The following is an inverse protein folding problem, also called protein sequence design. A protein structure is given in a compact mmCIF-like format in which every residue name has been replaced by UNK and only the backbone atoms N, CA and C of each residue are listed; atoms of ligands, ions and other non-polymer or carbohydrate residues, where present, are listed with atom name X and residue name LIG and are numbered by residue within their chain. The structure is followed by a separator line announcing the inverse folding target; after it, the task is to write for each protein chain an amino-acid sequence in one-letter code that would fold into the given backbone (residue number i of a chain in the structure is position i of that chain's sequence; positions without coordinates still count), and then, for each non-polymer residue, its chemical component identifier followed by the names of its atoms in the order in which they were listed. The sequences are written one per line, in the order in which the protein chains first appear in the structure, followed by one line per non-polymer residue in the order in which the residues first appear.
data_IF_930204905396
#
_entry.id   IF_930204905396
#
_cell.length_a   1.000
_cell.length_b   1.000
_cell.length_c   1.000
_cell.angle_alpha   90.00
_cell.angle_beta   90.00
_cell.angle_gamma   90.00
#
_symmetry.space_group_name_H-M   'P 1'
#
loop_
_entity.id
_entity.type
_entity.pdbx_description
1 polymer ?
#
# COMPACT_ATOMS: atom_id res chain seq x y z
N UNK A 1 29.65 -25.33 67.72
CA UNK A 1 30.45 -24.69 66.79
C UNK A 1 29.77 -25.09 65.58
N UNK A 2 29.69 -24.01 64.73
CA UNK A 2 30.29 -22.65 64.33
C UNK A 2 30.29 -22.76 62.86
N UNK A 3 30.25 -21.92 61.75
CA UNK A 3 30.36 -21.40 60.80
C UNK A 3 29.99 -21.66 59.43
N UNK A 4 29.65 -21.07 58.27
CA UNK A 4 29.11 -21.09 57.10
C UNK A 4 30.11 -21.31 55.79
N UNK A 5 29.84 -20.53 54.72
CA UNK A 5 30.30 -21.76 53.37
C UNK A 5 31.11 -21.36 52.67
N UNK A 6 31.64 -22.54 51.87
CA UNK A 6 32.50 -22.33 50.48
C UNK A 6 31.80 -21.34 49.67
N UNK A 7 32.51 -20.27 49.44
CA UNK A 7 32.62 -19.09 47.95
C UNK A 7 33.76 -19.82 47.02
N UNK A 8 33.39 -19.29 45.97
CA UNK A 8 34.18 -19.22 44.94
C UNK A 8 35.66 -18.96 45.21
N UNK A 9 37.29 -18.14 44.97
CA UNK A 9 37.09 -18.16 43.66
C UNK A 9 38.78 -18.94 42.46
N UNK A 10 38.10 -19.62 41.49
CA UNK A 10 38.72 -19.01 40.02
C UNK A 10 40.79 -18.34 39.99
N UNK A 11 41.32 -19.50 39.22
CA UNK A 11 42.46 -19.10 38.72
C UNK A 11 42.72 -20.01 37.58
N UNK A 12 43.11 -19.66 36.49
CA UNK A 12 43.65 -18.28 35.25
C UNK A 12 43.96 -19.46 33.58
N UNK A 13 43.64 -19.49 32.79
CA UNK A 13 44.23 -19.34 31.53
C UNK A 13 43.27 -19.61 30.35
N UNK A 14 42.20 -19.40 29.45
CA UNK A 14 43.77 -19.27 28.41
C UNK A 14 43.57 -20.01 27.32
N UNK A 15 43.19 -20.63 26.25
CA UNK A 15 43.01 -20.19 25.16
C UNK A 15 42.14 -21.65 24.56
N UNK A 16 41.20 -21.40 23.23
CA UNK A 16 40.48 -20.16 22.58
C UNK A 16 38.70 -21.03 22.06
N UNK A 17 37.78 -19.58 21.35
CA UNK A 17 36.97 -20.25 20.21
C UNK A 17 36.02 -21.08 20.39
N UNK A 18 34.72 -21.35 20.39
CA UNK A 18 33.36 -21.76 20.72
C UNK A 18 33.31 -22.42 19.88
N UNK A 19 32.76 -23.92 20.02
CA UNK A 19 32.14 -24.97 19.15
C UNK A 19 31.10 -24.98 19.67
N UNK A 20 29.74 -24.38 18.81
CA UNK A 20 28.10 -24.29 18.63
C UNK A 20 27.65 -25.78 18.28
N UNK A 21 27.41 -26.61 19.22
CA UNK A 21 26.56 -28.08 18.64
C UNK A 21 24.58 -27.46 18.89
N UNK A 22 23.82 -28.17 17.60
CA UNK A 22 22.30 -27.97 18.10
C UNK A 22 22.08 -28.22 19.30
N UNK A 23 21.28 -27.07 20.05
CA UNK A 23 20.24 -27.82 21.27
C UNK A 23 18.96 -28.09 20.39
N UNK A 24 18.71 -29.35 21.71
CA UNK A 24 17.53 -30.37 21.11
C UNK A 24 15.82 -29.39 21.78
N UNK A 25 15.09 -29.49 20.67
CA UNK A 25 13.65 -29.47 21.65
C UNK A 25 13.25 -28.75 22.61
N UNK A 26 13.64 -27.64 22.77
CA UNK A 26 12.29 -26.27 24.14
C UNK A 26 12.19 -24.85 23.34
N UNK A 27 11.96 -24.79 22.30
CA UNK A 27 11.08 -23.44 22.27
C UNK A 27 9.82 -23.73 21.36
N UNK A 28 8.76 -23.58 22.72
CA UNK A 28 7.38 -23.32 22.54
C UNK A 28 7.40 -21.76 22.57
N UNK A 29 6.05 -21.46 21.90
CA UNK A 29 5.75 -19.70 22.27
C UNK A 29 6.23 -19.07 22.18
N UNK A 30 6.83 -18.57 21.51
CA UNK A 30 6.88 -16.74 20.44
C UNK A 30 6.46 -17.00 19.48
N UNK A 31 4.97 -16.02 19.87
CA UNK A 31 4.25 -15.63 18.31
C UNK A 31 5.03 -15.55 17.45
N UNK A 32 5.50 -15.75 15.95
CA UNK A 32 5.65 -15.16 14.96
C UNK A 32 4.55 -14.31 14.33
N UNK A 33 4.97 -13.45 14.86
CA UNK A 33 3.59 -12.17 14.54
C UNK A 33 4.36 -11.62 13.28
N UNK A 34 3.91 -12.23 12.04
CA UNK A 34 3.75 -11.32 11.17
C UNK A 34 3.14 -10.44 11.65
N UNK A 35 3.89 -9.03 11.02
CA UNK A 35 3.84 -7.86 10.33
C UNK A 35 2.84 -7.55 9.13
N UNK A 36 1.52 -7.71 9.42
CA UNK A 36 0.65 -8.05 8.70
C UNK A 36 0.85 -5.87 8.10
N UNK A 37 1.93 -5.42 7.43
CA UNK A 37 2.21 -4.65 6.68
C UNK A 37 0.43 -4.00 6.67
N UNK A 38 -0.08 -3.20 6.72
CA UNK A 38 -1.09 -2.52 6.07
C UNK A 38 -0.85 -2.58 4.97
N UNK A 39 -2.02 -2.72 3.91
CA UNK A 39 -1.97 -3.07 2.39
C UNK A 39 -1.86 -1.07 2.24
N UNK A 40 -2.67 -0.56 2.58
CA UNK A 40 -2.53 1.25 1.91
C UNK A 40 -1.27 1.63 2.63
N UNK A 41 -0.49 1.34 3.08
CA UNK A 41 0.87 1.63 3.04
C UNK A 41 1.91 1.08 2.22
N UNK A 42 1.33 0.38 1.33
CA UNK A 42 2.21 0.15 -0.35
C UNK A 42 1.64 1.01 -1.42
N UNK A 43 0.66 2.12 -1.45
CA UNK A 43 0.18 3.04 -2.13
C UNK A 43 1.42 4.77 -1.39
N UNK A 44 2.28 4.52 -0.95
CA UNK A 44 2.76 5.40 -0.85
C UNK A 44 2.24 7.19 -0.44
N UNK A 45 1.19 6.80 0.12
CA UNK A 45 0.38 8.14 0.72
C UNK A 45 1.20 8.68 2.10
N UNK A 46 1.17 9.72 2.50
CA UNK A 46 2.36 10.52 3.19
C UNK A 46 0.49 10.96 4.31
N UNK A 47 1.07 11.16 5.49
CA UNK A 47 0.47 12.28 6.17
C UNK A 47 0.24 13.61 6.26
N UNK A 48 -1.06 14.17 5.97
CA UNK A 48 -1.81 15.45 5.55
C UNK A 48 -1.62 15.49 4.22
N UNK A 49 -1.97 14.18 3.45
CA UNK A 49 -2.34 13.99 1.95
C UNK A 49 -3.36 14.34 1.92
N UNK A 50 -4.43 15.16 0.68
CA UNK A 50 -5.47 15.57 0.02
C UNK A 50 -6.02 14.17 -0.48
N UNK A 51 -6.68 13.31 -0.61
CA UNK A 51 -7.37 12.35 -1.44
C UNK A 51 -8.66 12.16 -2.18
N UNK A 52 -9.04 12.57 -3.58
CA UNK A 52 -9.78 12.27 -4.23
C UNK A 52 -10.67 10.99 -4.09
N UNK A 53 -11.54 10.88 -3.76
CA UNK A 53 -12.26 8.99 -4.38
C UNK A 53 -13.32 9.33 -4.78
N UNK A 54 -13.07 8.41 -6.23
CA UNK A 54 -13.92 8.13 -7.18
C UNK A 54 -14.47 6.96 -7.33
N UNK A 55 -16.17 6.48 -7.89
CA UNK A 55 -16.23 5.07 -8.02
C UNK A 55 -16.95 4.71 -6.61
N UNK A 56 -16.43 5.23 -5.81
CA UNK A 56 -16.97 4.52 -4.12
C UNK A 56 -18.36 4.08 -4.15
N UNK A 57 -18.33 2.61 -4.07
CA UNK A 57 -19.44 1.38 -4.14
C UNK A 57 -19.48 0.51 -2.94
N UNK A 58 -20.49 0.31 -2.59
CA UNK A 58 -20.87 -1.05 -1.73
C UNK A 58 -20.09 -2.01 -1.92
N UNK A 59 -19.43 -2.44 -3.02
CA UNK A 59 -18.51 -3.61 -2.80
C UNK A 59 -16.87 -3.14 -2.75
N UNK A 60 -16.73 -1.73 -2.60
CA UNK A 60 -15.20 -1.18 -2.10
C UNK A 60 -15.04 -1.66 -0.73
N UNK A 61 -13.44 -1.77 -0.58
CA UNK A 61 -12.88 -2.49 0.54
C UNK A 61 -12.93 -1.60 1.50
N UNK A 62 -14.09 -1.08 2.70
CA UNK A 62 -13.91 -0.54 3.75
C UNK A 62 -12.80 -0.60 4.43
N UNK A 63 -12.12 -1.18 4.65
CA UNK A 63 -10.60 -1.75 5.79
C UNK A 63 -9.68 -0.92 5.24
N UNK A 64 -9.34 -1.11 3.62
CA UNK A 64 -8.55 -0.25 2.77
C UNK A 64 -8.72 0.86 3.02
N UNK A 65 -9.95 1.69 2.61
CA UNK A 65 -10.60 3.01 3.04
C UNK A 65 -9.82 3.21 4.63
N UNK A 66 -10.17 3.12 5.57
CA UNK A 66 -9.96 2.89 7.13
C UNK A 66 -8.44 2.75 7.20
N UNK A 67 -7.80 1.99 6.62
CA UNK A 67 -5.94 2.05 6.57
C UNK A 67 -5.85 3.55 5.57
N UNK A 68 -6.06 3.76 4.76
CA UNK A 68 -5.94 5.21 4.42
C UNK A 68 -5.79 6.54 4.63
N UNK A 69 -7.54 6.47 5.24
CA UNK A 69 -7.34 7.67 6.65
C UNK A 69 -6.64 7.38 7.49
N UNK A 70 -6.57 5.98 8.23
CA UNK A 70 -5.59 6.65 9.22
C UNK A 70 -4.44 6.36 9.08
N UNK A 71 -3.36 6.80 7.57
CA UNK A 71 -2.09 6.78 7.28
C UNK A 71 -1.95 8.43 6.84
N UNK A 72 -3.23 8.65 6.20
CA UNK A 72 -3.01 10.24 5.85
C UNK A 72 -3.74 11.29 7.07
N UNK A 73 -4.48 10.82 7.96
CA UNK A 73 -5.31 11.56 8.79
C UNK A 73 -6.11 12.55 8.18
N UNK A 74 -6.34 12.25 6.63
CA UNK A 74 -7.40 12.72 5.97
C UNK A 74 -9.04 12.14 5.58
N UNK A 75 -10.13 12.59 5.73
CA UNK A 75 -10.86 12.42 4.79
C UNK A 75 -10.87 12.11 3.64
N UNK A 76 -11.51 11.35 3.22
CA UNK A 76 -11.85 11.40 1.45
C UNK A 76 -12.42 12.49 1.00
N UNK A 77 -12.33 13.46 -0.16
CA UNK A 77 -12.60 14.06 -0.78
C UNK A 77 -13.97 13.55 -1.52
N UNK A 78 -14.56 14.03 -2.31
CA UNK A 78 -15.97 13.39 -3.32
C UNK A 78 -15.54 14.32 -4.79
N UNK A 79 -16.12 14.23 -5.88
CA UNK A 79 -16.04 15.00 -6.82
C UNK A 79 -17.24 16.18 -6.73
N UNK A 80 -17.21 16.87 -5.71
CA UNK A 80 -18.26 18.36 -5.39
C UNK A 80 -16.90 19.01 -4.39
N UNK A 81 -15.96 18.37 -4.23
CA UNK A 81 -15.01 19.51 -3.74
C UNK A 81 -14.03 20.49 -4.31
N UNK A 82 -13.78 21.30 -4.19
CA UNK A 82 -12.97 22.13 -5.03
C UNK A 82 -11.95 22.86 -4.80
N UNK A 83 -10.68 21.68 -4.46
CA UNK A 83 -9.86 21.47 -3.71
C UNK A 83 -8.79 21.29 -4.53
N UNK A 84 -7.41 21.02 -4.87
CA UNK A 84 -6.09 20.64 -5.20
C UNK A 84 -6.01 19.49 -4.39
N UNK A 85 -6.09 18.29 -4.99
CA UNK A 85 -5.01 16.95 -4.39
C UNK A 85 -4.23 16.27 -4.76
N UNK A 86 -3.44 15.43 -3.79
CA UNK A 86 -2.41 15.21 -3.81
C UNK A 86 -2.67 13.73 -4.28
N UNK A 87 -3.61 13.30 -4.14
CA UNK A 87 -3.69 11.90 -5.08
C UNK A 87 -5.23 11.82 -5.45
N UNK A 88 -5.66 11.13 -6.71
CA UNK A 88 -6.90 10.58 -6.69
C UNK A 88 -6.99 8.89 -6.63
N UNK A 89 -8.11 8.89 -6.36
CA UNK A 89 -8.30 6.86 -6.84
C UNK A 89 -9.45 6.92 -6.66
N UNK A 90 -9.12 6.27 -8.35
CA UNK A 90 -10.59 5.49 -8.78
C UNK A 90 -10.90 3.81 -8.97
N UNK A 91 -12.34 3.75 -8.05
CA UNK A 91 -12.59 2.64 -7.95
C UNK A 91 -12.93 2.39 -9.06
N UNK A 92 -12.62 1.48 -10.12
CA UNK A 92 -13.27 1.61 -11.49
C UNK A 92 -13.43 -0.28 -11.50
N UNK A 93 -14.83 -0.64 -12.58
CA UNK A 93 -15.18 -1.53 -12.90
C UNK A 93 -15.32 -1.79 -14.26
N UNK A 94 -15.63 -3.11 -14.95
CA UNK A 94 -15.80 -3.04 -16.14
C UNK A 94 -17.07 -2.86 -16.62
N UNK A 95 -17.69 -1.53 -17.34
CA UNK A 95 -18.77 -1.01 -17.54
C UNK A 95 -19.07 0.32 -16.73
N UNK A 96 -18.56 0.61 -16.15
CA UNK A 96 -18.49 2.18 -15.40
C UNK A 96 -18.60 3.25 -16.27
N UNK A 97 -17.96 3.36 -17.60
CA UNK A 97 -18.19 4.10 -18.42
C UNK A 97 -17.02 4.20 -19.33
N UNK A 98 -16.45 5.10 -19.26
CA UNK A 98 -15.30 5.57 -20.30
C UNK A 98 -14.01 6.39 -20.14
N UNK A 99 -12.73 5.04 -19.58
CA UNK A 99 -11.89 4.85 -18.54
C UNK A 99 -11.18 6.14 -18.55
N UNK A 100 -10.98 6.26 -20.13
CA UNK A 100 -9.86 7.91 -20.80
C UNK A 100 -10.34 9.33 -20.13
N UNK A 101 -11.92 9.67 -20.41
CA UNK A 101 -12.67 10.36 -19.62
C UNK A 101 -12.27 10.51 -18.43
N UNK A 102 -12.82 9.76 -17.42
CA UNK A 102 -12.31 9.43 -15.95
C UNK A 102 -10.64 9.70 -15.80
N UNK A 103 -9.85 9.54 -16.26
CA UNK A 103 -8.50 9.81 -16.19
C UNK A 103 -8.28 11.22 -16.75
N UNK A 104 -9.04 12.08 -17.52
CA UNK A 104 -8.79 13.43 -17.85
C UNK A 104 -9.56 13.73 -16.47
N UNK A 105 -10.68 13.97 -16.35
CA UNK A 105 -11.09 14.42 -15.27
C UNK A 105 -10.55 14.38 -13.63
N UNK A 106 -9.98 12.91 -13.26
CA UNK A 106 -9.09 13.04 -12.37
C UNK A 106 -8.03 13.86 -12.42
N UNK A 107 -7.36 13.84 -13.71
CA UNK A 107 -6.47 15.43 -13.42
C UNK A 107 -6.58 16.75 -13.37
N UNK A 108 -8.03 16.95 -13.61
CA UNK A 108 -8.41 18.24 -13.02
C UNK A 108 -8.31 18.89 -11.71
N UNK A 109 -7.66 17.85 -10.71
CA UNK A 109 -7.96 17.77 -9.22
C UNK A 109 -6.95 17.99 -8.91
N UNK A 110 -5.73 17.41 -9.53
CA UNK A 110 -4.79 16.66 -8.89
C UNK A 110 -3.18 17.78 -9.13
N UNK A 111 -3.02 17.89 -7.74
CA UNK A 111 -1.81 18.30 -8.06
C UNK A 111 -0.53 18.48 -8.91
N UNK A 112 0.91 18.96 -9.46
CA UNK A 112 1.48 18.98 -10.13
C UNK A 112 2.57 17.65 -10.28
N UNK A 113 2.62 17.48 -9.06
CA UNK A 113 3.51 15.61 -8.68
C UNK A 113 2.79 14.55 -8.29
N UNK A 114 1.39 14.87 -8.40
CA UNK A 114 -0.02 13.91 -7.70
C UNK A 114 0.38 12.68 -8.06
N UNK A 115 -0.34 11.93 -7.45
CA UNK A 115 -0.46 10.21 -8.30
C UNK A 115 -2.36 10.01 -8.56
N UNK A 116 -2.42 9.41 -9.61
CA UNK A 116 -3.76 8.22 -9.87
C UNK A 116 -3.59 6.79 -9.68
N UNK A 117 -4.54 6.74 -8.65
CA UNK A 117 -4.28 5.29 -8.21
C UNK A 117 -5.56 4.48 -9.11
N UNK A 118 -5.63 3.94 -9.89
CA UNK A 118 -6.87 2.90 -10.24
C UNK A 118 -7.39 1.59 -10.01
N UNK A 119 -7.80 1.08 -8.93
CA UNK A 119 -8.20 0.12 -8.39
C UNK A 119 -9.29 -0.83 -9.30
N UNK A 120 -9.12 -1.87 -9.71
CA UNK A 120 -10.09 -2.98 -10.29
C UNK A 120 -10.18 -3.83 -9.64
N UNK A 121 -11.59 -4.38 -9.58
CA UNK A 121 -11.44 -5.88 -9.08
C UNK A 121 -10.64 -6.95 -9.69
N UNK A 122 -10.13 -8.07 -8.89
CA UNK A 122 -9.61 -9.10 -9.42
C UNK A 122 -9.99 -10.06 -10.48
N UNK A 123 -9.22 -10.55 -11.23
CA UNK A 123 -9.65 -11.88 -12.52
C UNK A 123 -10.12 -12.77 -11.81
N UNK A 124 -11.56 -13.03 -12.26
CA UNK A 124 -12.75 -13.77 -11.63
C UNK A 124 -13.56 -13.34 -10.99
N UNK A 125 -13.73 -12.04 -10.80
CA UNK A 125 -15.08 -11.13 -9.85
C UNK A 125 -15.31 -9.96 -10.83
N UNK A 126 -16.56 -9.99 -11.08
CA UNK A 126 -17.45 -8.81 -11.48
C UNK A 126 -17.13 -7.80 -11.63
N UNK A 127 -17.32 -7.51 -12.81
CA UNK A 127 -16.62 -5.61 -12.92
C UNK A 127 -14.90 -5.72 -13.31
N UNK A 128 -14.51 -6.88 -13.36
CA UNK A 128 -12.93 -7.12 -13.65
C UNK A 128 -12.55 -6.57 -14.72
N UNK A 129 -11.77 -5.46 -15.00
CA UNK A 129 -11.38 -5.04 -16.17
C UNK A 129 -9.75 -5.39 -16.73
N UNK A 130 -9.65 -5.95 -17.53
CA UNK A 130 -8.21 -6.72 -17.81
C UNK A 130 -7.25 -5.21 -18.06
N UNK A 131 -6.05 -5.86 -17.41
CA UNK A 131 -4.83 -4.88 -17.73
C UNK A 131 -4.50 -4.35 -18.66
N UNK A 132 -4.75 -4.35 -20.05
CA UNK A 132 -4.93 -3.89 -21.52
C UNK A 132 -5.51 -2.63 -21.70
N UNK A 133 -6.76 -2.68 -20.87
CA UNK A 133 -7.44 -1.46 -20.71
C UNK A 133 -7.01 -0.33 -20.48
N UNK A 134 -6.24 -0.55 -19.22
CA UNK A 134 -5.60 1.06 -18.23
C UNK A 134 -4.61 1.14 -19.49
N UNK A 135 -3.63 0.30 -19.65
CA UNK A 135 -2.48 0.35 -20.65
C UNK A 135 -3.04 0.98 -21.56
N UNK A 136 -3.95 0.80 -22.19
CA UNK A 136 -4.29 2.06 -23.61
C UNK A 136 -4.80 3.08 -23.30
N UNK A 137 -5.77 2.97 -22.10
CA UNK A 137 -6.86 4.52 -21.69
C UNK A 137 -5.19 5.40 -21.05
N UNK A 138 -4.33 5.04 -20.39
CA UNK A 138 -3.35 5.90 -19.87
C UNK A 138 -2.66 6.30 -20.39
N UNK A 139 -2.19 6.04 -21.89
CA UNK A 139 -1.52 6.94 -22.72
C UNK A 139 -2.12 8.45 -23.45
N UNK A 140 -3.29 7.88 -23.50
CA UNK A 140 -4.52 8.46 -24.25
C UNK A 140 -4.89 9.71 -23.22
N UNK A 141 -5.41 9.76 -21.74
CA UNK A 141 -5.30 10.74 -21.17
C UNK A 141 -3.78 11.44 -20.41
N UNK A 142 -2.66 10.92 -21.18
CA UNK A 142 -1.44 11.52 -21.01
C UNK A 142 -0.80 10.81 -19.65
N UNK A 143 -1.17 9.80 -19.02
CA UNK A 143 -0.80 9.17 -18.11
C UNK A 143 0.13 8.05 -18.00
N UNK A 144 1.00 7.69 -17.38
CA UNK A 144 1.78 6.64 -17.40
C UNK A 144 1.72 5.45 -16.22
N UNK A 145 1.44 4.08 -16.41
CA UNK A 145 1.86 3.33 -15.53
C UNK A 145 2.94 3.32 -14.76
N UNK A 146 3.24 3.26 -13.50
CA UNK A 146 4.37 2.83 -13.05
C UNK A 146 4.41 1.67 -12.10
N UNK A 147 3.57 1.23 -11.44
CA UNK A 147 3.32 -0.18 -10.93
C UNK A 147 2.10 -0.39 -10.49
N UNK A 148 1.93 -1.47 -10.57
CA UNK A 148 0.65 -2.15 -10.16
C UNK A 148 1.49 -3.48 -8.86
N UNK A 149 -0.30 -3.65 -7.87
CA UNK A 149 -0.01 -3.68 -6.68
C UNK A 149 -1.30 -4.66 -6.16
N UNK A 150 -1.33 -5.85 -5.44
CA UNK A 150 -2.63 -6.45 -4.98
C UNK A 150 -2.59 -5.46 -3.60
N UNK A 151 -4.02 -4.95 -3.43
CA UNK A 151 -3.93 -4.02 -2.22
C UNK A 151 -5.36 -4.46 -0.94
N UNK A 152 -5.99 -5.52 -1.73
CA UNK A 152 -7.01 -6.12 -0.54
C UNK A 152 -7.38 -7.33 -1.32
N UNK A 153 -7.98 -8.34 -0.85
CA UNK A 153 -8.16 -9.41 -1.25
C UNK A 153 -8.89 -9.32 -2.64
N UNK A 154 -10.05 -8.59 -2.94
CA UNK A 154 -10.47 -8.94 -3.90
C UNK A 154 -9.67 -7.44 -5.09
N UNK A 155 -9.53 -6.34 -4.63
CA UNK A 155 -8.85 -5.65 -5.30
C UNK A 155 -7.36 -5.63 -5.71
N UNK A 156 -7.14 -5.07 -7.01
CA UNK A 156 -5.78 -4.08 -7.25
C UNK A 156 -5.74 -3.07 -7.61
N UNK A 157 -4.56 -2.46 -7.63
CA UNK A 157 -4.15 -1.33 -7.37
C UNK A 157 -3.23 -0.75 -8.88
N UNK A 158 -3.01 0.33 -9.85
CA UNK A 158 -2.71 0.41 -10.68
C UNK A 158 -2.14 1.99 -10.70
N UNK A 159 -1.03 2.45 -10.29
CA UNK A 159 -0.53 3.52 -10.20
C UNK A 159 -0.13 4.07 -11.44
N UNK A 160 -0.92 5.04 -11.98
CA UNK A 160 -1.02 6.16 -13.14
C UNK A 160 -0.18 7.29 -12.59
N UNK A 161 0.83 8.26 -13.10
CA UNK A 161 1.29 9.43 -13.01
C UNK A 161 1.28 10.22 -14.29
N UNK A 162 0.98 11.19 -14.25
CA UNK A 162 0.78 12.47 -15.60
C UNK A 162 2.37 12.55 -15.83
N UNK A 163 2.69 12.81 -17.62
CA UNK A 163 3.85 12.40 -18.60
C UNK A 163 4.18 13.96 -18.00
N UNK A 164 5.16 13.98 -17.90
CA UNK A 164 6.07 15.17 -17.80
C UNK A 164 6.11 15.56 -19.52
N UNK A 165 5.53 16.74 -20.10
CA UNK A 165 5.05 16.95 -21.29
C UNK A 165 6.57 17.79 -21.99
N UNK A 166 7.26 17.32 -22.11
CA UNK A 166 8.67 17.68 -22.93
C UNK A 166 8.14 18.52 -23.86
N UNK A 167 7.80 19.85 -23.49
CA UNK A 167 7.86 21.16 -24.33
C UNK A 167 8.96 21.11 -25.34
N UNK A 168 9.08 20.85 -26.56
CA UNK A 168 9.86 20.96 -27.53
C UNK A 168 9.32 22.51 -28.27
#
# INVERSE_FOLDING_TARGET
MTIKPKKMIKTLAHLAIVRWTYPSKEVREKGFVFVNTPMGSRLGFESGFLILEVGHGNDCDETLRQEIVSITGTQFLNGQAHEVVDAVIIWWRDGDGDLVDEFVDSLTYLAENGQVWVFTPKVGREGHVEPSDIQDAAPTAGLSQTSTLSIAPDWSATRLVARKSSKR
#
